data_IF_769311968396
#
_entry.id   IF_769311968396
#
_cell.length_a   1.000
_cell.length_b   1.000
_cell.length_c   1.000
_cell.angle_alpha   90.00
_cell.angle_beta   90.00
_cell.angle_gamma   90.00
#
_symmetry.space_group_name_H-M   'P 1'
#
loop_
_entity.id
_entity.type
_entity.pdbx_description
1 polymer ?
#
# COMPACT_ATOMS: atom_id res chain seq x y z
N UNK A 1 7.82 35.36 10.78
CA UNK A 1 7.57 34.60 10.14
C UNK A 1 7.05 34.23 8.65
N UNK A 2 8.08 33.53 7.98
CA UNK A 2 7.72 33.36 6.56
C UNK A 2 6.46 33.17 6.12
N UNK A 3 5.24 33.75 5.46
CA UNK A 3 3.96 33.10 5.11
C UNK A 3 4.34 32.27 3.93
N UNK A 4 3.59 30.79 4.20
CA UNK A 4 3.43 29.78 3.48
C UNK A 4 2.98 30.34 1.79
N UNK A 5 3.54 30.13 0.53
CA UNK A 5 3.37 30.24 -0.36
C UNK A 5 2.21 29.34 -1.30
N UNK A 6 1.17 29.71 -1.73
CA UNK A 6 -0.09 29.39 -2.18
C UNK A 6 0.41 27.78 -2.39
N UNK A 7 1.50 28.14 -3.38
CA UNK A 7 1.88 26.31 -4.22
C UNK A 7 2.60 25.41 -2.60
N UNK A 8 3.11 25.98 -1.57
CA UNK A 8 3.07 24.86 -0.19
C UNK A 8 1.70 24.26 -0.04
N UNK A 9 1.30 25.27 0.05
CA UNK A 9 -0.57 24.88 0.98
C UNK A 9 -0.84 23.89 -0.17
N UNK A 10 -0.81 24.12 -1.52
CA UNK A 10 -1.76 23.62 -2.20
C UNK A 10 -1.15 21.88 -2.41
N UNK A 11 0.47 21.85 -2.34
CA UNK A 11 1.06 20.51 -2.39
C UNK A 11 0.92 19.76 -0.84
N UNK A 12 0.77 20.43 0.03
CA UNK A 12 0.32 19.52 1.66
C UNK A 12 -0.62 19.69 1.62
N UNK A 13 -2.20 19.61 0.78
CA UNK A 13 -3.51 19.55 0.85
C UNK A 13 -3.71 18.35 0.15
N UNK A 14 -2.97 18.20 -1.17
CA UNK A 14 -2.99 17.49 -2.17
C UNK A 14 -2.14 16.14 -1.30
N UNK A 15 -0.94 15.95 -0.36
CA UNK A 15 -0.49 14.96 0.06
C UNK A 15 -1.75 14.37 1.23
N UNK A 16 -2.40 15.24 2.09
CA UNK A 16 -3.46 14.73 2.78
C UNK A 16 -4.40 14.04 2.11
N UNK A 17 -4.97 14.63 1.10
CA UNK A 17 -5.90 13.73 0.19
C UNK A 17 -5.79 12.30 -0.36
N UNK A 18 -4.14 12.37 -0.27
CA UNK A 18 -3.60 10.74 -1.31
C UNK A 18 -3.32 9.93 -0.04
N UNK A 19 -2.65 10.76 1.71
CA UNK A 19 -2.71 9.71 2.48
C UNK A 19 -3.95 9.21 2.83
N UNK A 20 -5.30 10.09 2.86
CA UNK A 20 -6.50 9.84 3.40
C UNK A 20 -6.81 8.78 2.50
N UNK A 21 -7.16 9.09 1.30
CA UNK A 21 -7.52 7.88 0.03
C UNK A 21 -6.88 6.39 0.06
N UNK A 22 -5.61 6.53 0.62
CA UNK A 22 -4.72 5.22 0.95
C UNK A 22 -5.09 4.34 2.24
N UNK A 23 -5.42 5.25 2.94
CA UNK A 23 -6.21 4.92 4.42
C UNK A 23 -7.05 3.88 4.32
N UNK A 24 -8.22 5.02 3.13
CA UNK A 24 -9.17 4.66 3.56
C UNK A 24 -9.88 3.37 2.08
N UNK A 25 -9.14 3.18 1.25
CA UNK A 25 -9.18 2.31 0.40
C UNK A 25 -8.70 0.84 1.03
N UNK A 26 -7.80 1.11 2.14
CA UNK A 26 -7.04 0.03 2.39
C UNK A 26 -8.41 -1.10 3.98
N UNK A 27 -8.76 0.16 3.77
CA UNK A 27 -9.88 -0.33 5.65
C UNK A 27 -10.76 -0.40 4.58
N UNK A 28 -11.80 -0.16 3.51
CA UNK A 28 -12.49 -0.69 3.37
C UNK A 28 -12.31 -2.31 2.47
N UNK A 29 -11.12 -2.25 1.74
CA UNK A 29 -10.86 -3.68 1.24
C UNK A 29 -10.61 -4.70 2.80
N UNK A 30 -10.28 -3.72 3.75
CA UNK A 30 -9.86 -4.96 4.90
C UNK A 30 -11.36 -5.43 5.55
N UNK A 31 -12.49 -4.47 5.20
CA UNK A 31 -13.62 -4.93 5.71
C UNK A 31 -15.01 -5.68 4.88
N UNK A 32 -14.29 -5.48 3.55
CA UNK A 32 -14.84 -6.41 2.47
C UNK A 32 -14.27 -8.33 2.30
N UNK A 33 -12.89 -8.42 2.92
CA UNK A 33 -12.49 -9.76 3.88
C UNK A 33 -12.95 -10.36 4.37
N UNK A 34 -12.90 -9.61 5.84
CA UNK A 34 -13.39 -10.21 7.03
C UNK A 34 -14.79 -10.38 6.68
N UNK A 35 -15.63 -9.58 6.34
CA UNK A 35 -17.16 -9.98 6.15
C UNK A 35 -17.30 -11.19 4.91
N UNK A 36 -16.58 -11.29 3.85
CA UNK A 36 -16.46 -12.65 3.15
C UNK A 36 -15.93 -13.88 3.84
N UNK A 37 -15.08 -13.61 5.10
CA UNK A 37 -13.93 -15.25 5.25
C UNK A 37 -14.47 -15.09 6.73
N UNK A 38 -15.47 -14.34 7.14
CA UNK A 38 -16.12 -14.44 8.54
C UNK A 38 -17.33 -14.79 8.56
N UNK A 39 -17.52 -15.57 7.56
CA UNK A 39 -19.11 -16.64 7.29
C UNK A 39 -18.48 -18.25 7.64
N UNK A 40 -19.94 -18.37 8.24
CA UNK A 40 -19.61 -19.32 8.96
C UNK A 40 -19.37 -20.67 7.21
N UNK A 41 -19.27 -20.96 6.04
CA UNK A 41 -19.15 -21.36 5.40
C UNK A 41 -17.76 -21.18 4.52
N UNK A 42 -16.70 -20.19 4.82
CA UNK A 42 -15.71 -20.04 4.64
C UNK A 42 -14.72 -20.83 5.90
N UNK A 43 -15.07 -21.03 7.48
CA UNK A 43 -14.15 -22.05 8.55
C UNK A 43 -14.37 -23.10 7.57
N UNK A 44 -15.79 -23.33 7.08
CA UNK A 44 -16.13 -25.07 6.69
C UNK A 44 -14.75 -25.28 5.93
N UNK A 45 -15.26 -24.62 4.45
CA UNK A 45 -14.39 -25.07 3.50
C UNK A 45 -12.69 -24.70 4.00
N UNK A 46 -12.32 -23.72 5.20
CA UNK A 46 -11.11 -24.19 5.49
C UNK A 46 -10.61 -25.53 6.10
N UNK A 47 -11.68 -25.83 7.14
CA UNK A 47 -11.49 -26.88 7.72
C UNK A 47 -11.61 -28.52 6.74
N UNK A 48 -12.39 -28.13 5.20
CA UNK A 48 -12.64 -29.36 4.82
C UNK A 48 -11.24 -29.36 4.07
N UNK A 49 -10.25 -28.20 3.82
CA UNK A 49 -9.69 -28.07 2.61
C UNK A 49 -7.97 -28.49 3.98
N UNK A 50 -8.13 -28.72 5.41
CA UNK A 50 -7.25 -29.04 6.29
C UNK A 50 -7.14 -30.59 6.31
N UNK A 51 -8.61 -31.17 6.46
CA UNK A 51 -8.63 -32.29 6.49
C UNK A 51 -8.05 -33.17 4.80
N UNK A 52 -8.57 -32.49 3.91
CA UNK A 52 -7.69 -33.04 2.64
C UNK A 52 -6.29 -33.02 2.99
N UNK A 53 -5.70 -31.77 3.55
CA UNK A 53 -4.29 -31.80 3.20
C UNK A 53 -3.61 -32.73 4.81
N UNK A 54 -4.38 -33.38 5.63
CA UNK A 54 -4.02 -33.74 6.46
C UNK A 54 -4.05 -35.52 5.70
N UNK A 55 -5.10 -35.68 4.86
CA UNK A 55 -5.18 -37.39 3.87
C UNK A 55 -3.73 -37.10 3.28
N UNK A 56 -3.31 -36.36 2.52
CA UNK A 56 -2.61 -36.18 1.53
C UNK A 56 -1.04 -36.08 2.11
N UNK A 57 -0.91 -35.92 3.82
CA UNK A 57 0.14 -35.90 4.62
C UNK A 57 0.29 -37.34 4.81
N UNK A 58 -0.96 -38.24 5.53
CA UNK A 58 -0.56 -39.44 5.21
C UNK A 58 0.09 -40.34 4.22
N UNK A 59 0.33 -39.50 3.03
CA UNK A 59 0.40 -40.72 1.79
C UNK A 59 -0.48 -40.43 0.49
N UNK A 60 -1.14 -40.25 0.73
CA UNK A 60 -2.55 -40.88 -0.23
C UNK A 60 -2.31 -39.73 -1.46
N UNK A 61 -1.22 -38.93 -1.87
CA UNK A 61 -1.46 -37.94 -2.77
C UNK A 61 -0.16 -38.02 -3.63
N UNK A 62 0.44 -37.18 -4.47
CA UNK A 62 1.02 -37.25 -5.44
C UNK A 62 2.19 -36.30 -4.38
N UNK A 63 1.70 -35.67 -3.66
CA UNK A 63 2.93 -34.52 -3.17
C UNK A 63 2.62 -34.68 -1.63
N UNK A 64 3.26 -35.26 -0.65
CA UNK A 64 3.07 -34.93 0.57
C UNK A 64 3.31 -33.47 1.53
N UNK A 65 1.67 -32.73 1.77
CA UNK A 65 1.93 -31.46 2.07
C UNK A 65 1.47 -31.52 3.61
N UNK A 66 2.63 -30.29 3.84
CA UNK A 66 3.00 -30.28 5.71
C UNK A 66 1.81 -29.85 5.99
N UNK A 67 1.14 -30.68 7.46
CA UNK A 67 -0.17 -30.36 8.06
C UNK A 67 0.16 -28.63 8.35
N UNK A 68 -1.10 -27.85 8.50
CA UNK A 68 -1.15 -26.51 8.61
C UNK A 68 -1.25 -25.83 10.03
N UNK A 69 -0.56 -25.48 10.72
CA UNK A 69 -0.27 -25.23 12.64
C UNK A 69 -1.92 -24.24 12.76
N UNK A 70 -2.05 -23.63 12.13
CA UNK A 70 -3.08 -22.32 12.12
C UNK A 70 -4.48 -22.75 11.88
N UNK A 71 -5.18 -22.62 12.86
CA UNK A 71 -6.61 -23.13 13.47
C UNK A 71 -7.13 -22.15 12.50
N UNK A 72 -6.72 -21.21 11.85
CA UNK A 72 -7.10 -19.72 11.19
C UNK A 72 -6.95 -19.72 9.61
N UNK A 73 -7.47 -19.40 8.95
CA UNK A 73 -7.14 -19.28 7.18
C UNK A 73 -5.81 -17.95 7.88
N UNK A 74 -5.12 -18.04 7.20
CA UNK A 74 -3.60 -17.15 7.06
C UNK A 74 -4.04 -15.63 6.62
N UNK A 75 -5.19 -15.17 5.53
CA UNK A 75 -5.62 -14.24 5.19
C UNK A 75 -6.77 -13.11 6.41
N UNK A 76 -7.06 -13.98 7.11
CA UNK A 76 -7.64 -13.55 8.17
C UNK A 76 -6.62 -13.29 9.37
N UNK A 77 -5.71 -13.79 9.68
CA UNK A 77 -4.56 -13.53 10.24
C UNK A 77 -4.29 -12.71 10.23
N UNK A 78 -3.45 -12.34 9.19
CA UNK A 78 -2.55 -11.19 7.91
C UNK A 78 -3.90 -9.52 8.60
N UNK A 79 -4.50 -9.89 7.80
CA UNK A 79 -5.67 -8.64 7.82
C UNK A 79 -6.15 -8.62 9.37
N UNK A 80 -5.74 -9.29 10.40
CA UNK A 80 -6.58 -8.98 12.00
C UNK A 80 -5.24 -8.32 12.62
N UNK A 81 -4.32 -9.32 12.73
CA UNK A 81 -3.04 -9.12 13.63
C UNK A 81 -2.16 -8.04 12.59
N UNK A 82 -2.10 -7.92 11.36
CA UNK A 82 -0.63 -7.46 10.98
C UNK A 82 -1.35 -6.03 10.12
N UNK A 83 -2.48 -5.84 9.90
CA UNK A 83 -2.99 -4.46 9.38
C UNK A 83 -2.61 -3.37 9.32
N UNK A 84 -1.66 -3.14 10.61
CA UNK A 84 -1.02 -1.57 10.98
C UNK A 84 -0.11 -1.93 10.35
N UNK A 85 0.85 -2.63 10.40
CA UNK A 85 1.86 -3.57 9.72
C UNK A 85 2.45 -2.53 8.47
N UNK A 86 1.33 -2.92 7.86
CA UNK A 86 1.25 -3.66 6.54
C UNK A 86 0.91 -1.92 5.98
N UNK A 87 -0.34 -1.42 6.55
CA UNK A 87 -0.55 0.01 6.34
C UNK A 87 0.60 1.08 6.91
N UNK A 88 1.24 1.06 8.12
CA UNK A 88 2.39 1.32 8.05
C UNK A 88 3.83 1.17 6.83
N UNK A 89 3.86 0.57 6.42
CA UNK A 89 4.64 -0.07 5.08
C UNK A 89 4.42 0.78 3.83
N UNK A 90 3.24 0.53 3.66
CA UNK A 90 2.45 1.56 2.54
C UNK A 90 2.20 2.99 2.59
N UNK A 91 2.05 3.47 4.04
CA UNK A 91 2.30 5.04 4.04
C UNK A 91 3.63 5.88 3.59
N UNK A 92 5.09 4.60 4.40
CA UNK A 92 5.87 5.34 4.21
C UNK A 92 6.49 5.23 2.54
N UNK A 93 6.11 4.40 1.96
CA UNK A 93 6.17 3.70 0.52
C UNK A 93 5.61 5.26 -0.62
N UNK A 94 4.35 5.32 0.09
CA UNK A 94 4.13 6.48 -0.77
C UNK A 94 4.52 8.03 -0.48
N UNK A 95 4.68 7.89 0.71
CA UNK A 95 5.09 8.93 0.89
C UNK A 95 6.72 9.49 0.88
N UNK A 96 7.57 8.36 0.24
CA UNK A 96 8.82 8.85 -0.11
C UNK A 96 8.94 9.07 -1.65
N UNK A 97 8.23 8.27 -2.14
CA UNK A 97 7.38 8.30 -3.87
C UNK A 97 7.10 9.62 -4.03
N UNK A 98 6.26 10.17 -2.94
CA UNK A 98 5.68 11.35 -3.06
C UNK A 98 6.48 12.60 -3.41
N UNK A 99 7.08 12.62 -1.89
CA UNK A 99 8.83 13.59 -2.07
C UNK A 99 9.63 13.46 -2.98
N UNK A 100 9.50 12.51 -3.65
CA UNK A 100 10.66 12.09 -4.76
C UNK A 100 9.86 12.99 -6.09
N UNK A 101 8.51 12.33 -6.35
CA UNK A 101 8.23 13.37 -7.71
C UNK A 101 7.86 14.88 -7.22
N UNK A 102 7.74 15.38 -5.96
CA UNK A 102 7.20 16.78 -5.91
C UNK A 102 8.43 17.19 -6.09
N UNK A 103 9.28 16.57 -5.32
CA UNK A 103 10.93 17.46 -5.74
C UNK A 103 11.25 17.54 -7.25
N UNK A 104 10.85 16.53 -7.97
CA UNK A 104 11.17 16.29 -9.62
C UNK A 104 10.72 17.58 -10.33
N UNK A 105 8.67 17.49 -10.27
CA UNK A 105 7.58 18.48 -10.63
C UNK A 105 8.25 19.82 -10.44
N UNK A 106 8.64 20.43 -8.45
CA UNK A 106 9.13 21.59 -8.28
C UNK A 106 10.67 22.13 -9.32
N UNK A 107 11.44 21.09 -9.69
CA UNK A 107 12.83 21.05 -10.50
C UNK A 107 12.09 21.97 -11.62
N UNK A 108 11.28 21.18 -12.27
CA UNK A 108 10.75 21.06 -13.88
C UNK A 108 9.62 22.73 -13.98
N UNK A 109 9.33 23.02 -12.89
CA UNK A 109 8.41 24.58 -12.99
C UNK A 109 9.02 25.47 -12.00
N UNK A 110 9.95 25.48 -11.66
CA UNK A 110 11.24 26.28 -11.34
C UNK A 110 12.49 26.80 -12.15
N UNK A 111 12.05 25.77 -13.30
CA UNK A 111 13.55 25.92 -14.12
C UNK A 111 14.09 27.05 -14.44
N UNK A 112 15.43 27.39 -14.74
CA UNK A 112 16.25 28.72 -14.72
C UNK A 112 15.78 29.82 -15.57
N UNK A 113 15.65 30.35 -15.25
CA UNK A 113 14.98 31.66 -16.22
C UNK A 113 16.32 31.66 -17.47
N UNK A 114 16.42 31.25 -18.63
CA UNK A 114 17.32 31.25 -19.63
C UNK A 114 17.49 32.65 -19.81
N UNK A 115 18.22 33.66 -19.76
CA UNK A 115 18.79 34.61 -19.84
C UNK A 115 19.33 35.03 -21.29
N UNK A 116 19.05 34.80 -22.37
CA UNK A 116 19.83 35.13 -23.34
C UNK A 116 20.79 36.19 -23.59
N UNK A 117 22.08 36.23 -22.60
CA UNK A 117 22.92 37.60 -23.05
C UNK A 117 23.79 36.76 -24.10
N UNK A 118 23.24 37.08 -25.17
CA UNK A 118 24.15 37.48 -26.30
C UNK A 118 23.71 38.91 -26.89
N UNK A 119 24.70 39.48 -26.58
CA UNK A 119 24.86 40.81 -27.13
C UNK A 119 26.13 40.60 -27.99
N UNK A 120 25.99 40.62 -28.86
CA UNK A 120 27.22 40.85 -30.15
C UNK A 120 28.27 42.05 -29.92
N UNK A 121 28.88 41.39 -29.18
CA UNK A 121 30.30 42.77 -28.90
C UNK A 121 30.67 42.99 -30.80
N UNK A 122 30.37 44.01 -31.20
CA UNK A 122 30.65 45.13 -32.89
C UNK A 122 31.69 45.06 -32.74
N UNK A 123 32.79 44.36 -32.92
CA UNK A 123 34.24 44.99 -33.80
C UNK A 123 33.99 45.62 -35.11
#
# INVERSE_FOLDING_TARGET
>A
MPKPTASSVIIGIIYVVLLGSLVMILALARQSVIVSEGSASSLDDWQQWRHEAERQHTGEGPVARRVPKSSEPPSLVLLRDHFGTSLTILLVLSSALFFAMAFMLRGILVGPNFHPDLSPDND
#
